data_IF_593699703332
#
_entry.id   IF_593699703332
#
_cell.length_a   1.000
_cell.length_b   1.000
_cell.length_c   1.000
_cell.angle_alpha   90.00
_cell.angle_beta   90.00
_cell.angle_gamma   90.00
#
_symmetry.space_group_name_H-M   'P 1'
#
loop_
_entity.id
_entity.type
_entity.pdbx_description
1 polymer ?
#
# COMPACT_ATOMS: atom_id res chain seq x y z
N UNK A 1 6.52 5.64 13.20
CA UNK A 1 5.27 5.19 13.44
C UNK A 1 4.09 5.66 12.32
N UNK A 2 3.93 4.66 11.57
CA UNK A 2 2.36 4.87 10.88
C UNK A 2 1.22 5.41 11.44
N UNK A 3 0.59 6.49 11.02
CA UNK A 3 -0.95 7.18 11.44
C UNK A 3 -1.92 6.08 11.02
N UNK A 4 -2.98 5.82 11.74
CA UNK A 4 -3.85 5.20 10.66
C UNK A 4 -4.43 6.09 9.46
N UNK A 5 -4.05 7.25 9.25
CA UNK A 5 -4.07 7.39 7.41
C UNK A 5 -3.08 6.73 6.63
N UNK A 6 -1.87 6.67 7.26
CA UNK A 6 -0.88 6.11 6.48
C UNK A 6 -1.16 4.44 6.43
N UNK A 7 -1.53 4.08 7.03
CA UNK A 7 -1.72 2.69 7.31
C UNK A 7 -2.89 1.99 6.52
N UNK A 8 -3.78 3.26 6.70
CA UNK A 8 -5.29 2.96 5.33
C UNK A 8 -4.82 2.88 4.07
N UNK A 9 -3.68 4.02 3.63
CA UNK A 9 -2.88 4.00 2.07
C UNK A 9 -2.79 3.33 2.11
N UNK A 10 -1.75 2.89 2.58
CA UNK A 10 -0.85 1.66 2.87
C UNK A 10 -1.52 -0.05 2.35
N UNK A 11 -2.98 0.08 2.90
CA UNK A 11 -4.02 -1.03 2.79
C UNK A 11 -4.37 -0.80 1.34
N UNK A 12 -4.82 0.28 0.84
CA UNK A 12 -4.99 1.19 -0.37
C UNK A 12 -3.91 0.43 -1.41
N UNK A 13 -2.67 0.92 -1.13
CA UNK A 13 -1.90 0.72 -2.42
C UNK A 13 -2.06 -0.81 -2.48
N UNK A 14 -2.56 -1.73 -1.73
CA UNK A 14 -2.38 -3.17 -1.83
C UNK A 14 -3.89 -3.71 -2.88
N UNK A 15 -4.84 -2.98 -2.51
CA UNK A 15 -6.07 -3.96 -2.92
C UNK A 15 -6.82 -3.19 -4.09
N UNK A 16 -6.78 -1.82 -4.01
CA UNK A 16 -7.03 -0.96 -5.14
C UNK A 16 -6.04 0.27 -5.82
N UNK A 17 -5.22 0.34 -5.98
CA UNK A 17 -3.75 1.36 -6.07
C UNK A 17 -3.92 2.36 -7.55
N UNK A 18 -5.94 1.91 -8.00
CA UNK A 18 -6.00 2.96 -9.79
C UNK A 18 -7.08 3.60 -8.63
N UNK A 19 -7.52 3.34 -7.44
CA UNK A 19 -8.62 4.39 -6.34
C UNK A 19 -7.80 4.69 -5.83
N UNK A 20 -6.41 5.25 -5.44
CA UNK A 20 -5.79 6.16 -4.19
C UNK A 20 -5.79 7.18 -4.91
N UNK A 21 -6.31 8.32 -3.88
CA UNK A 21 -6.89 9.93 -4.13
C UNK A 21 -6.57 10.04 -2.40
N UNK A 22 -5.27 9.36 -1.88
CA UNK A 22 -4.57 10.10 -0.55
C UNK A 22 -3.94 11.06 -0.61
N UNK A 23 -3.66 11.78 0.57
CA UNK A 23 -3.26 13.25 0.35
C UNK A 23 -1.57 12.61 0.06
N UNK A 24 -0.64 13.92 -0.07
CA UNK A 24 0.66 13.77 -0.81
C UNK A 24 1.16 13.44 0.32
N UNK A 25 1.12 14.14 1.48
CA UNK A 25 2.06 13.64 2.42
C UNK A 25 1.84 12.55 3.01
N UNK A 26 0.74 11.46 2.93
CA UNK A 26 0.62 10.22 3.09
C UNK A 26 1.34 9.13 2.04
N UNK A 27 1.87 9.43 0.96
CA UNK A 27 1.92 9.21 -0.23
C UNK A 27 3.68 8.69 0.34
N UNK A 28 3.88 11.03 0.45
CA UNK A 28 5.74 10.86 0.72
C UNK A 28 5.81 9.87 1.85
N UNK A 29 5.42 9.91 3.29
CA UNK A 29 5.58 9.45 4.29
C UNK A 29 5.99 7.90 4.17
N UNK A 30 5.17 7.42 3.34
CA UNK A 30 5.21 5.61 2.81
C UNK A 30 6.03 5.50 1.75
N UNK A 31 6.57 6.47 0.84
CA UNK A 31 7.96 6.26 0.10
C UNK A 31 9.22 6.37 1.05
N UNK A 32 9.66 7.67 2.02
CA UNK A 32 9.94 7.67 3.14
C UNK A 32 10.25 6.86 3.56
N UNK A 33 9.22 6.03 3.99
CA UNK A 33 9.41 4.58 5.15
C UNK A 33 9.77 3.49 4.15
N UNK A 34 9.60 3.57 2.80
CA UNK A 34 10.12 2.21 2.23
C UNK A 34 9.17 1.31 1.76
N UNK A 35 8.27 1.57 2.57
CA UNK A 35 6.81 0.64 2.30
C UNK A 35 5.81 0.80 0.84
N UNK A 36 5.97 1.79 -0.25
CA UNK A 36 5.92 2.12 -1.52
C UNK A 36 6.52 2.59 -1.92
N UNK A 37 6.50 2.26 -3.25
CA UNK A 37 7.83 3.04 -4.68
C UNK A 37 6.38 3.48 -5.63
N UNK A 38 6.59 4.67 -6.66
CA UNK A 38 5.99 4.78 -7.70
C UNK A 38 6.55 4.28 -8.74
N UNK A 39 5.36 3.74 -9.36
CA UNK A 39 5.87 3.09 -11.10
C UNK A 39 5.29 3.39 -11.75
N UNK A 40 5.97 3.63 -12.76
CA UNK A 40 5.12 4.25 -14.06
C UNK A 40 4.47 2.70 -14.33
N UNK A 41 2.86 3.03 -14.51
CA UNK A 41 2.10 2.32 -15.43
C UNK A 41 1.96 2.62 -16.90
N UNK A 42 2.49 1.85 -17.65
CA UNK A 42 3.39 1.75 -19.17
C UNK A 42 2.02 1.54 -20.44
N UNK A 43 0.71 1.46 -19.40
CA UNK A 43 -0.49 1.18 -20.31
C UNK A 43 -1.18 2.45 -20.08
N UNK A 44 -1.36 3.18 -18.99
CA UNK A 44 -1.84 4.65 -18.97
C UNK A 44 -0.82 5.71 -18.74
N UNK A 45 0.42 5.44 -19.20
CA UNK A 45 1.47 6.60 -18.53
C UNK A 45 1.90 6.94 -17.25
N UNK A 46 0.76 6.67 -16.33
CA UNK A 46 0.56 7.39 -15.27
C UNK A 46 1.67 6.30 -14.19
N UNK A 47 1.84 7.95 -13.22
CA UNK A 47 2.48 6.78 -11.72
C UNK A 47 1.48 6.44 -10.92
N UNK A 48 1.80 5.34 -10.42
CA UNK A 48 1.30 4.27 -9.71
C UNK A 48 2.24 3.96 -8.47
N UNK A 49 1.11 3.98 -7.54
CA UNK A 49 1.96 3.80 -5.91
C UNK A 49 1.94 2.02 -6.38
N UNK A 50 2.87 1.56 -6.14
CA UNK A 50 3.06 -0.23 -5.74
C UNK A 50 3.93 -0.56 -4.18
N UNK A 51 3.13 -1.80 -3.46
CA UNK A 51 3.66 -2.16 -2.27
C UNK A 51 5.56 -2.72 -3.18
N UNK A 52 6.19 -1.90 -1.90
CA UNK A 52 7.44 -3.03 -1.71
C UNK A 52 7.38 -4.00 -0.64
N UNK A 53 8.30 -4.94 -0.27
CA UNK A 53 8.47 -6.02 0.03
C UNK A 53 8.03 -5.76 1.75
N UNK A 54 9.11 -4.46 2.06
CA UNK A 54 8.66 -4.11 3.19
C UNK A 54 7.22 -4.00 3.72
N UNK A 55 6.40 -3.17 3.36
CA UNK A 55 5.24 -2.90 2.45
C UNK A 55 4.50 -4.15 3.13
N UNK A 56 4.45 -4.87 2.20
CA UNK A 56 3.51 -6.32 2.16
C UNK A 56 3.53 -6.96 3.86
N UNK A 57 5.30 -6.86 3.59
CA UNK A 57 5.25 -7.13 5.64
C UNK A 57 4.49 -6.51 6.68
N UNK A 58 4.54 -5.53 6.41
CA UNK A 58 3.65 -4.42 7.26
C UNK A 58 2.25 -5.17 7.65
N UNK A 59 2.06 -4.51 6.20
CA UNK A 59 0.22 -5.71 5.83
C UNK A 59 -0.12 -6.72 6.58
N UNK A 60 0.98 -7.76 6.36
CA UNK A 60 1.05 -9.44 6.99
C UNK A 60 0.95 -9.31 8.32
N UNK A 61 1.75 -8.19 8.97
CA UNK A 61 1.98 -8.41 10.33
C UNK A 61 0.51 -8.18 11.42
N UNK A 62 0.09 -7.22 10.62
CA UNK A 62 -1.55 -6.69 11.65
C UNK A 62 -2.54 -8.33 11.09
N UNK A 63 -2.55 -8.26 9.70
CA UNK A 63 -3.56 -9.39 9.19
C UNK A 63 -2.99 -10.90 10.29
N UNK A 64 -2.02 -11.26 11.07
CA UNK A 64 -1.39 -11.79 12.06
C UNK A 64 -2.41 -11.42 13.31
N UNK A 65 -2.41 -10.65 13.44
CA UNK A 65 -2.87 -10.02 14.91
C UNK A 65 -4.87 -10.19 14.66
N UNK A 66 -5.09 -9.71 13.94
CA UNK A 66 -6.62 -9.51 13.37
C UNK A 66 -7.40 -10.56 13.36
N UNK A 67 -6.70 -12.04 13.61
CA UNK A 67 -7.27 -13.56 13.27
C UNK A 67 -8.13 -13.90 12.07
N UNK A 68 -8.17 -12.70 11.24
CA UNK A 68 -9.82 -12.96 9.99
C UNK A 68 -9.01 -13.05 8.70
N UNK A 69 -8.47 -14.03 8.28
CA UNK A 69 -9.24 -14.34 6.97
C UNK A 69 -8.80 -12.92 6.05
N UNK A 70 -7.44 -12.92 5.37
CA UNK A 70 -7.08 -12.06 4.24
C UNK A 70 -6.65 -13.79 3.30
N UNK A 71 -7.51 -14.66 2.68
CA UNK A 71 -7.04 -15.33 1.07
C UNK A 71 -8.10 -14.42 0.72
N UNK A 72 -7.18 -13.38 -0.38
CA UNK A 72 -7.63 -12.70 -1.44
C UNK A 72 -6.50 -13.46 -2.91
N UNK A 73 -7.98 -14.29 -2.79
CA UNK A 73 -7.52 -15.15 -4.62
C UNK A 73 -6.21 -14.80 -5.13
N UNK A 74 -4.90 -15.36 -5.72
CA UNK A 74 -3.94 -15.93 -6.46
C UNK A 74 -5.15 -16.36 -7.42
N UNK A 75 -5.94 -15.98 -8.53
CA UNK A 75 -6.32 -16.66 -9.47
C UNK A 75 -6.05 -16.41 -10.84
#
# INVERSE_FOLDING_TARGET
MLTAHEFAALFLVHRAPEQIQLDRDDIVALVEQQLIVMERDDASGRHRPALTADGLSVLRCVQRHDGARFDATEA
#
